data_IF_323635271527
#
_entry.id   IF_323635271527
#
_cell.length_a   1.000
_cell.length_b   1.000
_cell.length_c   1.000
_cell.angle_alpha   90.00
_cell.angle_beta   90.00
_cell.angle_gamma   90.00
#
_symmetry.space_group_name_H-M   'P 1'
#
loop_
_entity.id
_entity.type
_entity.pdbx_description
1 polymer ?
#
# COMPACT_ATOMS: atom_id res chain seq x y z
N UNK A 1 -1.26 -2.34 19.40
CA UNK A 1 -2.54 -2.64 17.98
C UNK A 1 -1.50 -1.90 17.22
N UNK A 2 -1.35 -2.47 15.86
CA UNK A 2 -1.03 -2.17 14.78
C UNK A 2 -2.07 -1.29 13.75
N UNK A 3 -1.83 -0.40 13.44
CA UNK A 3 -2.79 0.86 12.98
C UNK A 3 -3.10 0.39 11.14
N UNK A 4 -3.79 0.03 10.47
CA UNK A 4 -4.56 -0.29 9.37
C UNK A 4 -4.98 0.87 8.25
N UNK A 5 -4.12 0.69 7.29
CA UNK A 5 -4.51 1.34 6.25
C UNK A 5 -5.17 0.77 5.08
N UNK A 6 -6.24 1.16 4.36
CA UNK A 6 -7.05 0.66 3.27
C UNK A 6 -6.15 1.64 1.90
N UNK A 7 -5.57 1.06 1.01
CA UNK A 7 -5.12 1.80 -0.23
C UNK A 7 -6.17 1.35 -1.37
N UNK A 8 -6.95 2.11 -1.96
CA UNK A 8 -7.96 1.29 -3.54
C UNK A 8 -7.80 3.06 -4.55
N UNK A 9 -7.23 2.78 -5.09
CA UNK A 9 -7.47 3.60 -6.14
C UNK A 9 -6.65 3.36 -7.70
N UNK A 10 -7.38 4.40 -8.61
CA UNK A 10 -7.61 3.85 -9.97
C UNK A 10 -6.28 4.36 -10.53
N UNK A 11 -5.39 5.55 -10.56
CA UNK A 11 -4.40 6.04 -10.25
C UNK A 11 -3.01 5.53 -9.49
N UNK A 12 -2.27 4.71 -10.06
CA UNK A 12 -0.64 4.09 -9.39
C UNK A 12 -0.04 4.84 -9.16
N UNK A 13 0.23 6.12 -10.13
CA UNK A 13 1.35 6.99 -9.79
C UNK A 13 1.73 7.05 -8.22
N UNK A 14 2.88 7.15 -7.88
CA UNK A 14 3.78 7.64 -6.17
C UNK A 14 3.09 6.38 -5.06
N UNK A 15 1.93 5.23 -5.58
CA UNK A 15 1.14 4.24 -4.96
C UNK A 15 2.49 3.21 -4.08
N UNK A 16 3.69 3.04 -4.09
CA UNK A 16 4.57 2.37 -3.77
C UNK A 16 5.19 3.12 -2.90
N UNK A 17 6.21 4.22 -3.25
CA UNK A 17 6.44 5.43 -2.32
C UNK A 17 5.83 5.58 -1.14
N UNK A 18 4.35 6.08 -1.57
CA UNK A 18 3.53 6.19 -0.25
C UNK A 18 3.36 5.05 0.51
N UNK A 19 3.34 3.72 0.23
CA UNK A 19 2.72 2.29 0.55
C UNK A 19 4.07 2.07 1.60
N UNK A 20 5.10 2.11 0.83
CA UNK A 20 6.08 2.13 1.71
C UNK A 20 6.51 2.73 3.10
N UNK A 21 6.87 4.38 2.84
CA UNK A 21 6.30 5.10 3.91
C UNK A 21 5.41 4.57 5.33
N UNK A 22 4.35 4.73 4.94
CA UNK A 22 3.15 4.03 5.66
C UNK A 22 3.74 2.68 6.25
N UNK A 23 4.22 1.69 5.97
CA UNK A 23 5.21 0.62 6.46
C UNK A 23 6.29 0.81 7.30
N UNK A 24 7.06 2.19 7.06
CA UNK A 24 7.61 2.76 7.63
C UNK A 24 7.38 3.06 9.19
N UNK A 25 6.56 3.37 8.98
CA UNK A 25 5.24 4.13 9.97
C UNK A 25 4.46 3.29 10.81
N UNK A 26 4.95 1.61 10.68
CA UNK A 26 4.21 0.81 11.42
C UNK A 26 2.68 0.90 11.13
N UNK A 27 2.35 0.45 9.93
CA UNK A 27 1.16 0.81 9.30
C UNK A 27 0.71 -0.68 8.63
N UNK A 28 -0.03 -1.23 8.85
CA UNK A 28 -0.34 -2.23 8.03
C UNK A 28 -1.23 -2.20 6.69
N UNK A 29 -0.76 -2.63 5.90
CA UNK A 29 -1.35 -2.24 4.83
C UNK A 29 -2.33 -3.00 3.67
N UNK A 30 -3.60 -2.95 3.73
CA UNK A 30 -4.63 -3.64 3.20
C UNK A 30 -5.24 -3.11 1.41
N UNK A 31 -5.38 -3.95 0.90
CA UNK A 31 -5.58 -3.64 -0.59
C UNK A 31 -6.56 -4.77 -1.66
N UNK A 32 -6.97 -4.28 -2.12
CA UNK A 32 -7.45 -5.40 -3.20
C UNK A 32 -7.33 -4.90 -4.87
N UNK A 33 -7.11 -5.72 -6.02
CA UNK A 33 -7.84 -5.83 -7.42
C UNK A 33 -6.51 -5.50 -7.97
N UNK A 34 -5.96 -4.18 -8.50
CA UNK A 34 -5.27 -3.46 -9.67
C UNK A 34 -4.00 -3.00 -8.43
N UNK A 35 -4.52 -2.44 -7.34
CA UNK A 35 -3.79 -1.71 -6.39
C UNK A 35 -3.11 -3.02 -5.34
N UNK A 36 -3.04 -3.93 -5.05
CA UNK A 36 -3.00 -5.13 -4.35
C UNK A 36 -2.01 -5.51 -5.66
N UNK A 37 -2.14 -5.67 -6.46
CA UNK A 37 -1.22 -6.04 -7.80
C UNK A 37 0.45 -5.44 -7.85
N UNK A 38 0.12 -3.56 -7.75
CA UNK A 38 1.01 -2.69 -7.74
C UNK A 38 1.81 -3.34 -6.73
N UNK A 39 1.52 -3.02 -5.52
CA UNK A 39 2.28 -3.12 -3.96
C UNK A 39 2.92 -4.25 -3.97
N UNK A 40 1.98 -5.29 -4.19
CA UNK A 40 2.88 -6.65 -3.84
C UNK A 40 4.10 -6.98 -5.32
N UNK A 41 3.92 -6.48 -6.12
CA UNK A 41 5.22 -6.69 -7.26
C UNK A 41 6.74 -5.72 -6.60
N UNK A 42 5.89 -5.21 -5.97
CA UNK A 42 6.67 -4.04 -5.36
C UNK A 42 7.64 -4.53 -4.20
N UNK A 43 7.33 -5.54 -3.53
CA UNK A 43 7.66 -6.16 -2.03
C UNK A 43 6.90 -5.13 -1.02
N UNK A 44 5.68 -4.58 -1.20
CA UNK A 44 5.38 -3.85 -0.46
C UNK A 44 3.68 -4.59 0.49
#
# INVERSE_FOLDING_TARGET
MTKRALISVSDKAGIVEFAQELKKLGWDIISTGGTKVTLDKAGV
#
